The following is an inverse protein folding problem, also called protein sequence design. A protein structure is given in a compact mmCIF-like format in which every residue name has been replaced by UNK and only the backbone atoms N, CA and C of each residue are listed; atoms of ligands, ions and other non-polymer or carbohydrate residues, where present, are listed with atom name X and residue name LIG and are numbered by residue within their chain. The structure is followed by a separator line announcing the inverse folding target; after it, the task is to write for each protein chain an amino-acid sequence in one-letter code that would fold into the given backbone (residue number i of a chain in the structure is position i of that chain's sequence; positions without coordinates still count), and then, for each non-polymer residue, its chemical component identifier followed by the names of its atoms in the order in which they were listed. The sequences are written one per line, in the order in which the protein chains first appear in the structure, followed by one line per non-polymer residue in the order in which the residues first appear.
data_IF_123834990365
#
_entry.id   IF_123834990365
#
_cell.length_a   1.000
_cell.length_b   1.000
_cell.length_c   1.000
_cell.angle_alpha   90.00
_cell.angle_beta   90.00
_cell.angle_gamma   90.00
#
_symmetry.space_group_name_H-M   'P 1'
#
loop_
_entity.id
_entity.type
_entity.pdbx_description
1 polymer ?
#
# COMPACT_ATOMS: atom_id res chain seq x y z
N UNK A 1 5.45 17.80 2.59
CA UNK A 1 4.67 17.65 1.50
C UNK A 1 4.26 16.28 1.40
N UNK A 2 2.99 15.58 1.98
CA UNK A 2 1.92 14.65 2.67
C UNK A 2 2.30 14.15 0.70
N UNK A 3 3.04 12.98 0.48
CA UNK A 3 2.65 11.76 -0.66
C UNK A 3 1.73 11.35 -0.18
N UNK A 4 0.52 10.97 -0.86
CA UNK A 4 -0.96 10.58 -0.73
C UNK A 4 -0.51 8.84 -1.16
N UNK A 5 -0.90 8.15 -1.11
CA UNK A 5 -0.34 6.24 -1.21
C UNK A 5 -1.26 6.49 -2.35
N UNK A 6 -0.79 5.54 -3.41
CA UNK A 6 -1.33 5.74 -4.50
C UNK A 6 -1.01 4.27 -5.00
N UNK A 7 -1.40 3.45 -5.60
CA UNK A 7 -2.02 1.95 -6.33
C UNK A 7 -2.05 1.44 -7.16
N UNK A 8 -0.81 1.47 -8.21
CA UNK A 8 -1.42 1.26 -9.59
C UNK A 8 -0.81 -0.38 -10.05
N UNK A 9 -2.19 -0.69 -10.95
CA UNK A 9 -3.10 -1.77 -11.15
C UNK A 9 -2.76 -2.12 -12.77
N UNK A 10 -1.61 -2.86 -13.10
CA UNK A 10 -1.56 -3.33 -14.67
C UNK A 10 -2.18 -5.11 -14.74
N UNK A 11 -3.02 -5.38 -15.62
CA UNK A 11 -3.22 -7.02 -15.84
C UNK A 11 -3.16 -7.12 -17.06
N UNK A 12 -2.39 -8.15 -17.47
CA UNK A 12 -1.95 -8.45 -18.67
C UNK A 12 -3.06 -9.58 -19.29
N UNK A 13 -3.06 -9.83 -20.57
CA UNK A 13 -3.85 -10.31 -21.15
C UNK A 13 -4.44 -11.88 -20.70
N UNK A 14 -2.95 -12.89 -20.32
CA UNK A 14 -2.86 -13.40 -19.53
C UNK A 14 -3.71 -13.62 -18.09
N UNK A 15 -3.81 -12.63 -17.74
CA UNK A 15 -4.39 -12.53 -16.06
C UNK A 15 -2.78 -12.07 -15.01
N UNK A 16 -2.03 -11.86 -15.63
CA UNK A 16 -1.08 -11.84 -14.88
C UNK A 16 -1.11 -10.26 -13.99
N UNK A 17 -1.54 -10.24 -12.72
CA UNK A 17 -1.41 -8.89 -12.11
C UNK A 17 -0.43 -8.10 -11.54
N UNK A 18 0.24 -6.99 -12.11
CA UNK A 18 1.40 -6.10 -11.60
C UNK A 18 1.11 -5.31 -10.84
N UNK A 19 1.42 -4.87 -9.61
CA UNK A 19 0.76 -3.88 -8.67
C UNK A 19 2.17 -2.79 -8.06
N UNK A 20 2.28 -1.56 -8.03
CA UNK A 20 3.17 -0.76 -7.79
C UNK A 20 2.39 0.45 -6.42
N UNK A 21 3.08 -0.11 -5.62
CA UNK A 21 2.59 0.93 -4.40
C UNK A 21 3.95 2.52 -4.44
N UNK A 22 2.98 3.25 -4.46
CA UNK A 22 3.99 4.79 -4.66
C UNK A 22 3.26 5.83 -3.50
N UNK A 23 4.60 5.97 -2.79
CA UNK A 23 3.97 7.40 -1.75
C UNK A 23 3.85 6.50 -0.17
N UNK A 24 4.12 5.55 -0.31
CA UNK A 24 3.72 4.85 0.87
C UNK A 24 5.05 4.70 1.81
N UNK A 25 5.55 5.04 2.92
CA UNK A 25 6.91 4.75 3.15
C UNK A 25 6.79 3.67 4.56
N UNK A 26 7.76 2.80 4.84
CA UNK A 26 7.84 1.43 6.02
C UNK A 26 6.75 0.48 5.45
N UNK A 27 7.26 -0.50 6.71
CA UNK A 27 6.67 -1.64 6.24
C UNK A 27 5.42 -1.74 5.98
N UNK A 28 4.41 -0.67 6.38
CA UNK A 28 3.03 -0.36 5.56
C UNK A 28 2.23 -0.95 4.49
N UNK A 29 3.60 -0.74 3.43
CA UNK A 29 3.28 -1.12 1.97
C UNK A 29 2.91 -2.42 2.07
N UNK A 30 3.30 -3.27 2.79
CA UNK A 30 3.21 -5.06 2.93
C UNK A 30 1.08 -5.58 3.56
N UNK A 31 0.92 -4.26 3.79
CA UNK A 31 -0.56 -4.29 4.45
C UNK A 31 -1.08 -4.29 3.07
N UNK A 32 -0.69 -3.54 2.15
CA UNK A 32 -1.67 -3.16 0.82
C UNK A 32 -1.36 -4.31 -0.17
N UNK A 33 0.10 -5.28 -0.22
CA UNK A 33 0.24 -6.33 -0.59
C UNK A 33 -0.60 -7.46 -0.61
N UNK A 34 -1.08 -7.75 1.06
CA UNK A 34 -1.72 -8.77 1.77
C UNK A 34 -3.32 -8.17 1.31
N UNK A 35 -4.00 -7.43 1.30
CA UNK A 35 -5.22 -7.00 0.56
C UNK A 35 -5.07 -7.41 -0.90
N UNK A 36 -4.25 -7.23 -2.14
CA UNK A 36 -4.10 -7.07 -3.59
C UNK A 36 -4.01 -8.85 -3.68
N UNK A 37 -3.36 -9.67 -2.71
CA UNK A 37 -3.65 -10.95 -3.07
C UNK A 37 -5.26 -11.81 -2.42
N UNK A 38 -5.54 -10.89 -1.42
CA UNK A 38 -6.99 -11.37 -0.99
C UNK A 38 -7.93 -11.15 -1.88
N UNK A 39 -7.88 -10.35 -2.63
CA UNK A 39 -8.98 -9.22 -3.48
C UNK A 39 -8.83 -9.99 -4.77
N UNK A 40 -7.60 -10.53 -5.14
CA UNK A 40 -7.38 -11.08 -6.85
C UNK A 40 -7.37 -13.16 -6.66
N UNK A 41 -7.73 -13.29 -5.40
CA UNK A 41 -7.54 -14.74 -4.46
C UNK A 41 -6.22 -15.48 -5.23
N UNK A 42 -5.06 -14.75 -5.20
CA UNK A 42 -3.77 -15.13 -6.04
C UNK A 42 -2.72 -14.86 -5.02
N UNK A 43 -1.25 -15.17 -5.49
CA UNK A 43 -0.25 -14.69 -4.93
C UNK A 43 0.92 -14.30 -5.31
N UNK A 44 1.47 -13.35 -5.11
CA UNK A 44 3.04 -12.77 -4.95
C UNK A 44 4.09 -13.97 -6.13
N UNK A 45 4.30 -13.84 -6.53
CA UNK A 45 5.21 -14.70 -7.02
C UNK A 45 6.33 -13.86 -7.23
N UNK A 46 6.71 -12.96 -7.17
CA UNK A 46 7.97 -11.69 -7.56
C UNK A 46 7.36 -10.48 -6.43
N UNK A 47 8.57 -10.18 -5.64
CA UNK A 47 8.43 -8.48 -5.18
C UNK A 47 9.79 -7.66 -5.29
N UNK A 48 9.41 -6.60 -5.48
CA UNK A 48 10.91 -5.83 -4.89
C UNK A 48 10.17 -4.73 -4.53
N UNK A 49 11.31 -4.29 -3.33
CA UNK A 49 10.91 -3.34 -2.90
C UNK A 49 11.66 -1.58 -3.15
N UNK A 50 11.31 -0.83 -3.03
CA UNK A 50 11.69 0.74 -2.99
C UNK A 50 12.54 0.99 -2.04
N UNK A 51 13.69 2.19 -2.27
CA UNK A 51 13.93 3.08 -0.46
C UNK A 51 12.83 3.32 0.14
N UNK A 52 11.89 3.73 -0.22
CA UNK A 52 10.65 3.80 0.81
C UNK A 52 10.51 3.25 1.54
N UNK A 53 10.64 1.59 0.97
CA UNK A 53 10.16 0.88 2.39
C UNK A 53 11.33 0.70 3.25
N UNK A 54 12.74 1.01 3.30
CA UNK A 54 13.28 1.04 4.36
C UNK A 54 13.17 2.63 4.94
N UNK A 55 12.50 3.53 4.69
CA UNK A 55 12.36 4.67 5.13
C UNK A 55 11.55 4.74 6.91
N UNK A 56 11.43 5.27 7.42
CA UNK A 56 10.55 5.18 9.13
C UNK A 56 9.12 6.06 8.61
N UNK A 57 8.04 5.01 9.08
CA UNK A 57 6.67 5.37 9.31
C UNK A 57 6.80 6.37 10.20
N UNK A 58 6.09 7.96 9.64
CA UNK A 58 5.80 8.93 10.26
C UNK A 58 4.18 8.25 10.71
N UNK A 59 3.88 7.89 12.01
CA UNK A 59 2.76 8.05 12.05
C UNK A 59 2.07 9.41 12.64
N UNK A 60 1.46 9.97 11.71
CA UNK A 60 0.74 10.79 12.37
C UNK A 60 -0.69 10.02 13.10
N UNK A 61 -1.22 10.61 14.38
CA UNK A 61 -2.15 10.26 14.77
C UNK A 61 -3.19 11.06 14.68
N UNK A 62 -3.72 10.23 13.76
CA UNK A 62 -5.15 10.73 13.42
C UNK A 62 -6.66 10.72 14.06
N UNK A 63 -6.18 10.48 15.68
CA UNK A 63 -7.31 10.93 16.52
C UNK A 63 -7.84 12.25 16.69
N UNK A 64 -7.73 13.47 15.87
CA UNK A 64 -8.00 14.60 15.57
C UNK A 64 -9.56 15.15 14.97
N UNK A 65 -10.20 13.94 14.08
CA UNK A 65 -11.68 14.33 13.48
C UNK A 65 -12.99 13.09 14.37
N UNK A 66 -12.51 12.52 15.76
CA UNK A 66 -13.35 11.99 16.36
C UNK A 66 -14.13 13.10 17.66
N UNK A 67 -13.96 14.25 17.64
CA UNK A 67 -14.45 15.48 18.52
C UNK A 67 -15.82 15.33 18.12
N UNK A 68 -16.94 15.26 18.93
CA UNK A 68 -18.25 16.07 19.30
C UNK A 68 -19.30 15.60 18.25
N UNK A 69 -19.96 14.31 19.09
CA UNK A 69 -21.98 14.52 19.17
C UNK A 69 -21.87 13.74 20.07
N UNK A 70 -22.22 14.42 21.81
CA UNK A 70 -22.69 13.99 22.86
C UNK A 70 -23.82 14.99 23.74
#
# INVERSE_FOLDING_TARGET
MSTEGKLIISIDKDGNVTAEINGVKGPSCKDYEKLIEQLIEGKIINETLTAGYYEQEVKTDDRSHLSNNL
#
